data_IF_686612729883
#
_entry.id   IF_686612729883
#
_cell.length_a   1.000
_cell.length_b   1.000
_cell.length_c   1.000
_cell.angle_alpha   90.00
_cell.angle_beta   90.00
_cell.angle_gamma   90.00
#
_symmetry.space_group_name_H-M   'P 1'
#
loop_
_entity.id
_entity.type
_entity.pdbx_description
1 polymer ?
#
# COMPACT_ATOMS: atom_id res chain seq x y z
N UNK A 1 -17.08 -1.62 21.76
CA UNK A 1 -17.64 -1.01 20.80
C UNK A 1 -16.28 -0.66 20.44
N UNK A 2 -15.54 -0.57 19.07
CA UNK A 2 -14.13 -0.54 19.04
C UNK A 2 -14.58 0.88 18.32
N UNK A 3 -13.40 1.58 18.67
CA UNK A 3 -13.36 3.05 18.46
C UNK A 3 -12.59 3.37 17.29
N UNK A 4 -13.02 3.47 16.42
CA UNK A 4 -12.27 4.32 14.93
C UNK A 4 -11.73 5.51 15.53
N UNK A 5 -10.29 5.22 15.15
CA UNK A 5 -9.65 6.70 15.31
C UNK A 5 -8.45 7.63 14.20
N UNK A 6 -8.85 8.67 13.75
CA UNK A 6 -8.00 9.45 13.31
C UNK A 6 -6.75 9.43 13.35
N UNK A 7 -5.68 9.30 12.42
CA UNK A 7 -4.51 9.10 12.65
C UNK A 7 -3.15 10.13 12.13
N UNK A 8 -3.54 10.83 10.77
CA UNK A 8 -3.52 11.77 10.16
C UNK A 8 -4.34 12.10 9.43
N UNK A 9 -4.78 13.57 9.18
CA UNK A 9 -5.72 14.28 8.54
C UNK A 9 -5.30 14.72 7.37
N UNK A 10 -5.61 15.00 5.97
CA UNK A 10 -5.09 15.56 5.58
C UNK A 10 -5.12 16.57 5.38
N UNK A 11 -4.07 17.61 4.29
CA UNK A 11 -3.60 18.83 4.61
C UNK A 11 -5.06 20.07 4.13
N UNK A 12 -5.84 19.39 3.87
CA UNK A 12 -7.13 20.07 2.91
C UNK A 12 -7.81 19.17 3.01
N UNK A 13 -9.17 20.00 3.50
CA UNK A 13 -10.34 19.43 3.63
C UNK A 13 -11.80 19.23 2.38
N UNK A 14 -10.89 18.72 1.37
CA UNK A 14 -11.57 18.65 0.05
C UNK A 14 -10.71 17.79 -1.03
N UNK A 15 -11.60 17.21 -2.18
CA UNK A 15 -11.52 16.19 -2.92
C UNK A 15 -10.58 16.09 -3.40
N UNK A 16 -9.15 15.46 -3.37
CA UNK A 16 -8.00 15.31 -3.67
C UNK A 16 -6.66 15.53 -3.01
N UNK A 17 -7.33 15.85 -1.21
CA UNK A 17 -6.58 15.96 -0.77
C UNK A 17 -6.41 14.68 0.16
N UNK A 18 -5.27 13.38 0.53
CA UNK A 18 -5.39 12.61 1.32
C UNK A 18 -4.19 12.82 1.78
N UNK A 19 -4.08 11.28 3.31
CA UNK A 19 -3.36 11.29 3.68
C UNK A 19 -3.61 9.39 3.88
N UNK A 20 -2.78 8.91 3.80
CA UNK A 20 -3.65 7.40 3.54
C UNK A 20 -2.20 6.83 2.62
N UNK A 21 -2.74 5.54 2.49
CA UNK A 21 -1.67 4.48 2.06
C UNK A 21 -0.57 4.16 2.72
N UNK A 22 -1.20 3.38 4.39
CA UNK A 22 -0.36 2.72 5.15
C UNK A 22 0.81 1.48 4.84
N UNK A 23 1.55 1.41 5.63
CA UNK A 23 2.18 0.52 5.64
C UNK A 23 3.10 0.50 6.88
N UNK A 24 2.40 -0.20 8.37
CA UNK A 24 2.72 -0.31 9.09
C UNK A 24 3.74 -1.19 9.56
N UNK A 25 4.47 -1.46 10.97
CA UNK A 25 5.53 -1.86 11.43
C UNK A 25 5.46 -1.94 13.29
N UNK A 26 4.68 -3.32 13.37
CA UNK A 26 5.47 -3.08 15.11
C UNK A 26 6.84 -3.38 15.77
N UNK A 27 7.60 -3.02 16.38
CA UNK A 27 9.16 -3.58 16.13
C UNK A 27 9.31 -2.89 17.48
N UNK A 28 9.90 -3.61 18.76
CA UNK A 28 10.41 -3.66 19.97
C UNK A 28 9.21 -2.78 20.64
N UNK A 29 8.00 -3.01 20.71
CA UNK A 29 6.80 -2.41 20.97
C UNK A 29 6.69 -0.52 20.70
N UNK A 30 7.60 -0.40 19.64
CA UNK A 30 7.13 0.79 18.81
C UNK A 30 6.82 0.69 17.88
N UNK A 31 5.40 1.57 17.46
CA UNK A 31 4.73 1.57 16.54
C UNK A 31 5.36 2.53 14.79
N UNK A 32 5.38 1.69 13.84
CA UNK A 32 6.41 2.77 13.02
C UNK A 32 5.65 2.57 11.41
N UNK A 33 4.81 3.96 10.96
CA UNK A 33 3.79 3.69 10.21
C UNK A 33 4.20 4.85 9.45
N UNK A 34 4.18 4.39 7.84
CA UNK A 34 4.83 5.04 6.37
C UNK A 34 3.29 5.22 5.85
N UNK A 35 3.02 6.62 5.36
CA UNK A 35 1.82 6.95 4.57
C UNK A 35 2.21 8.22 3.68
N UNK A 36 1.26 7.81 2.41
CA UNK A 36 1.74 9.38 1.62
C UNK A 36 0.48 10.43 1.73
N UNK A 37 1.32 11.38 1.59
CA UNK A 37 0.61 12.97 1.57
C UNK A 37 0.03 13.12 -0.03
N UNK A 38 -1.38 13.67 -0.21
CA UNK A 38 -1.33 14.11 -1.37
C UNK A 38 -1.91 15.50 -1.10
N UNK A 39 -1.99 16.12 -2.45
CA UNK A 39 -2.84 17.26 -2.99
C UNK A 39 -3.61 17.00 -4.32
N UNK A 40 -4.75 17.53 -4.38
CA UNK A 40 -5.08 17.56 -5.52
C UNK A 40 -4.66 17.58 -6.78
N UNK A 41 -4.64 17.22 -8.35
CA UNK A 41 -4.37 16.77 -9.31
C UNK A 41 -4.19 18.45 -9.54
N UNK A 42 -2.74 18.65 -10.37
CA UNK A 42 -2.30 19.99 -10.89
C UNK A 42 -1.85 20.93 -9.27
N UNK A 43 -1.80 20.38 -8.44
CA UNK A 43 -1.24 20.74 -6.74
C UNK A 43 -0.06 20.25 -6.43
N UNK A 44 0.46 19.15 -7.30
CA UNK A 44 1.52 18.79 -6.92
C UNK A 44 0.86 16.62 -6.37
N UNK A 45 0.14 16.43 -6.27
CA UNK A 45 -0.55 14.71 -6.16
C UNK A 45 0.06 14.30 -5.16
N UNK A 46 0.58 13.40 -5.08
CA UNK A 46 1.53 12.79 -4.02
C UNK A 46 2.96 13.31 -3.89
N UNK A 47 2.74 14.29 -2.87
CA UNK A 47 4.06 15.22 -2.87
C UNK A 47 5.40 14.37 -2.19
N UNK A 48 4.72 13.55 -0.76
CA UNK A 48 5.62 13.29 -0.03
C UNK A 48 5.17 11.60 0.80
N UNK A 49 5.85 10.99 1.14
CA UNK A 49 5.95 9.85 1.79
C UNK A 49 6.40 10.44 3.19
N UNK A 50 6.14 9.71 4.91
CA UNK A 50 6.13 9.98 5.49
C UNK A 50 6.39 9.26 6.72
N UNK A 51 7.09 8.65 7.26
CA UNK A 51 7.39 7.79 8.43
C UNK A 51 7.25 8.62 9.81
N UNK A 52 6.86 7.89 10.42
CA UNK A 52 6.18 8.03 11.66
C UNK A 52 6.40 7.35 13.18
N UNK A 53 6.29 7.34 13.88
CA UNK A 53 6.65 6.50 15.39
C UNK A 53 5.58 6.52 16.38
N UNK A 54 4.59 5.75 16.90
CA UNK A 54 4.35 6.07 18.19
C UNK A 54 4.30 4.83 19.18
N UNK A 55 3.98 5.02 20.54
CA UNK A 55 3.94 4.10 21.48
C UNK A 55 2.62 3.37 21.95
N UNK A 56 1.57 4.55 21.46
CA UNK A 56 0.45 3.82 21.84
C UNK A 56 -0.74 2.85 20.24
N UNK A 57 0.22 3.37 19.12
CA UNK A 57 -0.43 2.75 17.49
C UNK A 57 -1.31 3.90 17.23
N UNK A 58 -2.13 5.27 17.90
CA UNK A 58 -2.77 5.77 17.97
C UNK A 58 -2.15 7.51 17.47
N UNK A 59 -1.04 7.81 18.18
CA UNK A 59 -0.69 8.96 18.10
C UNK A 59 0.38 8.70 17.66
N UNK A 60 0.58 9.35 16.37
CA UNK A 60 2.17 9.40 16.19
C UNK A 60 2.67 11.02 15.90
N UNK A 61 3.82 10.32 15.58
CA UNK A 61 4.77 11.78 15.37
C UNK A 61 5.93 11.62 14.42
N UNK A 62 5.61 12.40 13.58
CA UNK A 62 6.59 12.14 12.18
C UNK A 62 8.01 12.42 12.46
N UNK A 63 8.70 11.02 11.85
CA UNK A 63 10.50 11.30 11.98
C UNK A 63 10.93 11.63 10.77
N UNK A 64 11.05 10.98 9.66
CA UNK A 64 11.24 11.03 8.27
C UNK A 64 9.90 11.64 7.28
N UNK A 65 10.32 12.34 6.35
CA UNK A 65 9.90 13.35 5.15
C UNK A 65 10.46 12.71 3.89
N UNK A 66 10.04 12.20 3.18
CA UNK A 66 10.88 12.12 1.60
C UNK A 66 9.98 12.53 0.59
N UNK A 67 10.44 13.87 -0.19
CA UNK A 67 9.58 14.46 -1.26
C UNK A 67 10.32 13.73 -1.92
N UNK A 68 8.48 14.08 -3.35
CA UNK A 68 8.67 13.18 -4.62
C UNK A 68 10.07 13.73 -5.80
N UNK A 69 10.25 15.45 -5.45
CA UNK A 69 11.47 15.75 -6.10
C UNK A 69 12.80 14.87 -5.46
N UNK A 70 12.94 14.35 -4.50
CA UNK A 70 14.53 13.62 -4.49
C UNK A 70 14.21 12.36 -5.70
N UNK A 71 13.58 12.10 -6.02
CA UNK A 71 13.20 10.91 -7.15
C UNK A 71 13.06 11.46 -8.27
N UNK A 72 13.11 13.07 -8.88
CA UNK A 72 12.16 12.92 -9.84
C UNK A 72 11.12 13.02 -10.38
N UNK A 73 10.64 12.50 -9.64
CA UNK A 73 8.83 11.87 -9.42
C UNK A 73 7.76 13.09 -9.93
N UNK A 74 6.46 12.64 -10.59
CA UNK A 74 5.51 13.57 -10.34
C UNK A 74 5.33 13.48 -9.66
N UNK A 75 4.75 12.01 -8.66
CA UNK A 75 3.70 11.80 -7.68
C UNK A 75 4.47 10.29 -7.09
N UNK A 76 4.56 10.84 -5.19
CA UNK A 76 4.87 9.34 -4.84
C UNK A 76 3.39 8.61 -4.72
N UNK A 77 3.15 7.35 -4.88
CA UNK A 77 1.90 6.25 -3.89
C UNK A 77 2.67 5.77 -3.00
N UNK A 78 1.82 5.14 -2.41
CA UNK A 78 1.90 3.87 -1.10
C UNK A 78 3.06 3.53 -0.86
N UNK A 79 3.80 4.18 -0.10
CA UNK A 79 5.17 2.98 0.83
C UNK A 79 5.41 2.36 0.68
N UNK A 80 6.38 0.90 0.89
CA UNK A 80 5.97 -0.34 2.25
C UNK A 80 7.46 0.16 2.61
N UNK A 81 7.34 0.16 4.34
CA UNK A 81 8.25 -0.02 5.54
C UNK A 81 8.68 -1.26 5.58
N UNK A 82 9.73 -1.77 5.65
CA UNK A 82 9.88 -2.95 6.39
C UNK A 82 11.50 -3.08 7.37
N UNK A 83 11.47 -4.04 8.13
CA UNK A 83 12.93 -4.07 8.80
C UNK A 83 13.33 -5.28 8.48
N UNK A 84 14.67 -5.52 7.80
CA UNK A 84 15.21 -6.95 7.66
C UNK A 84 15.83 -7.79 8.79
N UNK A 85 16.04 -8.86 8.55
CA UNK A 85 16.12 -9.85 9.62
C UNK A 85 17.62 -9.56 9.90
N UNK A 86 18.77 -8.41 9.28
CA UNK A 86 19.89 -7.69 9.97
C UNK A 86 19.35 -6.81 10.72
N UNK A 87 18.21 -6.03 11.35
CA UNK A 87 17.83 -4.49 11.66
C UNK A 87 17.70 -4.00 10.86
N UNK A 88 17.72 -3.80 9.75
CA UNK A 88 17.73 -2.53 8.89
C UNK A 88 16.73 -2.31 8.38
N UNK A 89 16.46 -1.04 8.09
CA UNK A 89 15.32 -0.17 7.54
C UNK A 89 15.32 -0.28 6.13
N UNK A 90 14.18 -0.46 5.70
CA UNK A 90 13.62 -0.31 4.36
C UNK A 90 12.42 0.37 3.93
N UNK A 91 12.74 1.67 2.98
CA UNK A 91 11.66 2.08 2.59
C UNK A 91 11.47 1.91 1.08
N UNK A 92 10.61 1.44 0.40
CA UNK A 92 10.07 0.99 -1.17
C UNK A 92 9.21 2.29 -1.46
N UNK A 93 9.37 2.69 -2.31
CA UNK A 93 8.52 4.20 -2.68
C UNK A 93 8.16 4.08 -4.02
N UNK A 94 6.81 3.88 -4.20
CA UNK A 94 6.81 4.34 -5.70
C UNK A 94 6.49 5.45 -6.33
N UNK A 95 6.88 5.51 -6.97
CA UNK A 95 7.25 6.71 -8.15
C UNK A 95 6.94 6.77 -9.21
N UNK A 96 6.07 8.00 -10.00
CA UNK A 96 5.55 8.23 -11.39
C UNK A 96 6.63 9.18 -11.86
N UNK A 97 6.46 8.24 -13.22
CA UNK A 97 7.71 9.14 -14.36
C UNK A 97 6.69 10.02 -15.07
N UNK A 98 7.08 11.64 -15.08
CA UNK A 98 6.33 12.90 -15.22
C UNK A 98 6.39 13.20 -16.55
N UNK A 99 4.81 13.43 -16.66
CA UNK A 99 4.08 13.29 -17.95
C UNK A 99 3.40 11.98 -18.63
N UNK A 100 3.58 11.12 -17.92
CA UNK A 100 3.20 9.65 -18.42
C UNK A 100 2.39 9.03 -17.34
N UNK A 101 1.99 7.86 -17.79
CA UNK A 101 1.27 6.65 -16.96
C UNK A 101 1.94 5.61 -15.73
N UNK A 102 3.45 5.69 -16.77
CA UNK A 102 4.40 4.78 -15.81
C UNK A 102 4.61 4.65 -14.22
N UNK A 103 4.97 4.08 -13.65
CA UNK A 103 5.69 4.22 -12.75
C UNK A 103 6.43 3.12 -12.29
N UNK A 104 7.35 3.53 -11.21
CA UNK A 104 8.22 2.30 -10.85
C UNK A 104 8.58 2.57 -9.10
N UNK A 105 9.33 1.43 -8.78
CA UNK A 105 9.74 1.54 -7.50
C UNK A 105 11.08 1.65 -7.32
N UNK A 106 11.51 2.39 -6.31
CA UNK A 106 12.54 3.06 -5.82
C UNK A 106 12.59 3.09 -4.39
N UNK A 107 14.06 1.91 -3.70
CA UNK A 107 14.32 1.45 -2.29
C UNK A 107 15.25 2.67 -1.57
N UNK A 108 15.08 3.09 -0.19
CA UNK A 108 15.86 3.38 0.76
C UNK A 108 16.38 2.75 1.59
N UNK A 109 17.88 2.33 1.91
CA UNK A 109 17.83 1.27 2.81
C UNK A 109 18.99 2.01 4.29
N UNK A 110 18.66 1.94 5.33
CA UNK A 110 19.60 2.48 6.26
C UNK A 110 19.32 1.76 7.54
N UNK A 111 20.49 1.80 9.01
CA UNK A 111 20.13 1.18 9.93
C UNK A 111 19.45 1.79 10.82
N UNK A 112 18.71 3.31 10.71
CA UNK A 112 17.93 4.09 11.28
C UNK A 112 16.31 4.47 10.33
N UNK A 113 15.56 4.60 10.60
CA UNK A 113 14.61 5.26 9.96
C UNK A 113 14.86 6.72 9.77
N UNK A 114 15.64 7.30 10.57
CA UNK A 114 16.37 9.37 9.93
C UNK A 114 17.17 8.89 8.84
N UNK A 115 17.74 7.92 9.11
CA UNK A 115 19.45 7.89 8.04
C UNK A 115 18.91 7.50 6.72
N UNK A 116 17.69 7.42 6.19
CA UNK A 116 16.86 6.76 5.26
C UNK A 116 16.88 8.00 4.01
N UNK A 117 16.78 9.63 5.26
CA UNK A 117 17.02 10.65 4.26
C UNK A 117 17.87 10.76 3.80
N UNK A 118 19.13 10.18 3.85
CA UNK A 118 20.56 10.16 3.14
C UNK A 118 21.12 9.37 2.40
N UNK A 119 19.91 7.96 2.31
CA UNK A 119 19.87 6.75 2.19
C UNK A 119 20.57 6.59 0.65
N UNK A 120 20.96 5.80 0.27
CA UNK A 120 21.11 5.97 -1.46
C UNK A 120 19.57 5.39 -2.48
N UNK A 121 19.48 6.01 -3.33
CA UNK A 121 18.61 5.33 -3.74
C UNK A 121 19.04 4.46 -5.13
N UNK A 122 17.84 3.23 -4.67
CA UNK A 122 18.42 1.71 -5.76
C UNK A 122 17.14 1.66 -6.37
N UNK A 123 16.94 1.53 -7.62
CA UNK A 123 15.45 1.18 -8.40
C UNK A 123 15.24 -0.08 -8.27
N UNK A 124 14.43 -1.01 -7.33
CA UNK A 124 14.34 -2.10 -7.45
C UNK A 124 13.22 -2.87 -8.13
N UNK A 125 12.02 -2.32 -8.83
CA UNK A 125 11.38 -2.10 -9.63
C UNK A 125 10.90 -1.33 -10.55
N UNK A 126 11.60 -1.64 -11.79
CA UNK A 126 11.61 -0.43 -12.97
C UNK A 126 10.38 -0.06 -13.50
N UNK A 127 9.33 -1.28 -14.07
CA UNK A 127 8.78 -1.53 -14.59
C UNK A 127 9.17 -1.42 -15.98
N UNK A 128 8.53 -1.52 -17.16
CA UNK A 128 8.75 -1.53 -18.44
C UNK A 128 8.15 -0.50 -19.71
N UNK A 129 7.83 -0.76 -21.00
CA UNK A 129 7.39 0.31 -21.50
C UNK A 129 5.78 -0.34 -21.64
N UNK A 130 5.61 -1.48 -21.44
CA UNK A 130 4.56 -2.22 -21.43
C UNK A 130 3.72 -2.43 -19.77
N UNK A 131 4.10 -2.15 -18.75
CA UNK A 131 3.83 -1.98 -17.93
C UNK A 131 4.28 -1.08 -16.18
N UNK A 132 3.39 -0.21 -15.88
CA UNK A 132 3.67 -0.08 -14.30
C UNK A 132 3.90 -0.37 -13.42
N UNK A 133 5.28 -0.79 -12.41
CA UNK A 133 4.66 -1.27 -11.06
C UNK A 133 4.63 -0.03 -10.03
N UNK A 134 3.95 -0.64 -9.21
CA UNK A 134 3.51 0.19 -7.84
C UNK A 134 3.12 -0.31 -6.75
N UNK A 135 3.25 0.54 -5.86
CA UNK A 135 1.99 -0.12 -4.27
C UNK A 135 2.51 -1.33 -3.59
N UNK A 136 3.82 -1.42 -3.42
CA UNK A 136 4.14 -2.78 -3.09
C UNK A 136 3.93 -3.32 -2.10
N UNK A 137 3.60 -4.68 -1.38
CA UNK A 137 3.10 -4.79 -0.27
C UNK A 137 4.77 -6.21 -0.35
N UNK A 138 5.64 -6.18 0.48
CA UNK A 138 6.71 -7.09 0.71
C UNK A 138 6.94 -7.53 2.26
N UNK A 139 6.78 -9.01 2.06
CA UNK A 139 7.14 -9.77 3.12
C UNK A 139 8.28 -10.29 3.19
N UNK A 140 9.02 -11.17 4.30
CA UNK A 140 9.75 -11.77 4.81
C UNK A 140 9.77 -13.46 5.27
N UNK A 141 9.59 -14.10 4.86
CA UNK A 141 9.09 -15.49 5.65
C UNK A 141 9.89 -16.53 7.14
N UNK A 142 11.01 -16.08 6.85
CA UNK A 142 12.34 -16.49 7.65
C UNK A 142 13.40 -16.92 6.29
N UNK A 143 12.82 -17.19 5.29
CA UNK A 143 13.72 -17.57 4.36
C UNK A 143 14.15 -16.88 2.67
N UNK A 144 13.41 -15.96 2.21
CA UNK A 144 13.13 -15.25 1.32
C UNK A 144 12.34 -14.08 1.58
N UNK A 145 12.55 -12.85 0.75
CA UNK A 145 11.78 -11.93 0.60
C UNK A 145 10.48 -12.36 -0.32
N UNK A 146 9.33 -11.81 -0.23
CA UNK A 146 7.98 -12.02 -0.93
C UNK A 146 7.71 -10.89 -1.37
N UNK A 147 7.46 -10.25 -2.51
CA UNK A 147 6.53 -8.82 -3.22
C UNK A 147 5.14 -9.43 -3.69
N UNK A 148 4.44 -8.10 -3.14
CA UNK A 148 3.10 -8.27 -4.18
C UNK A 148 3.24 -6.96 -4.69
N UNK A 149 2.67 -6.52 -6.35
CA UNK A 149 2.66 -5.11 -6.54
C UNK A 149 1.65 -4.94 -7.35
N UNK A 150 1.22 -3.50 -7.20
CA UNK A 150 0.19 -3.37 -8.39
C UNK A 150 0.92 -3.55 -10.26
N UNK A 151 0.34 -3.79 -10.77
CA UNK A 151 0.99 -3.94 -12.32
C UNK A 151 -0.16 -3.01 -13.47
N UNK A 152 -0.15 -2.41 -13.55
CA UNK A 152 -0.72 -1.72 -14.60
C UNK A 152 -0.14 -1.53 -15.69
N UNK A 153 -1.55 -2.38 -17.10
CA UNK A 153 -0.66 -2.31 -18.03
C UNK A 153 -0.59 -0.93 -19.08
N UNK A 154 -0.10 -0.75 -19.74
CA UNK A 154 0.48 0.85 -20.55
C UNK A 154 -0.05 0.49 -22.07
N UNK A 155 0.18 -0.78 -22.93
CA UNK A 155 -0.75 -1.41 -24.36
C UNK A 155 -1.55 -0.56 -24.44
N UNK A 156 -2.37 -0.46 -23.39
CA UNK A 156 -3.95 0.86 -23.84
C UNK A 156 -3.99 1.66 -23.16
N UNK A 157 -3.88 3.18 -23.41
CA UNK A 157 -4.24 3.62 -22.33
C UNK A 157 -5.48 4.25 -22.02
N UNK A 158 -6.50 3.93 -22.19
CA UNK A 158 -7.93 3.28 -21.99
C UNK A 158 -7.83 2.18 -20.43
N UNK A 159 -6.79 1.47 -20.43
CA UNK A 159 -7.34 0.30 -19.96
C UNK A 159 -5.92 -0.02 -18.53
N UNK A 160 -5.26 1.38 -18.55
CA UNK A 160 -4.05 1.68 -17.60
C UNK A 160 -4.67 1.63 -16.08
N UNK A 161 -5.66 1.98 -15.74
CA UNK A 161 -6.40 1.32 -14.37
C UNK A 161 -6.55 0.24 -14.55
N UNK A 162 -6.46 -0.98 -15.11
CA UNK A 162 -7.10 -2.46 -15.15
C UNK A 162 -5.82 -2.83 -14.23
N UNK A 163 -5.30 -2.64 -12.76
CA UNK A 163 -4.93 -3.04 -12.53
C UNK A 163 -4.51 -4.51 -12.17
N UNK A 164 -3.51 -5.18 -11.98
CA UNK A 164 -3.48 -7.13 -11.39
C UNK A 164 -2.34 -6.53 -10.17
N UNK A 165 -2.65 -7.73 -9.22
CA UNK A 165 -1.79 -7.76 -8.25
C UNK A 165 -0.37 -8.89 -8.78
N UNK A 166 0.89 -8.60 -9.28
CA UNK A 166 1.83 -9.57 -9.57
C UNK A 166 2.35 -10.31 -8.21
N UNK A 167 2.80 -11.43 -8.32
CA UNK A 167 3.77 -11.74 -7.11
C UNK A 167 5.15 -12.20 -7.59
N UNK A 168 6.28 -11.78 -7.17
CA UNK A 168 7.49 -11.97 -7.26
C UNK A 168 8.41 -12.19 -5.73
N UNK A 169 9.42 -13.23 -5.76
CA UNK A 169 10.40 -13.63 -4.44
C UNK A 169 12.07 -13.05 -4.79
N UNK A 170 12.60 -12.74 -3.82
CA UNK A 170 13.74 -12.37 -4.00
C UNK A 170 14.55 -13.07 -2.79
N UNK A 171 16.06 -13.16 -2.67
CA UNK A 171 16.73 -13.48 -1.82
C UNK A 171 17.61 -12.54 -1.13
N UNK A 172 16.98 -11.22 -1.51
CA UNK A 172 17.76 -10.33 -0.66
C UNK A 172 17.10 -9.14 -0.48
N UNK A 173 15.77 -8.73 -1.43
CA UNK A 173 14.79 -7.69 -1.46
C UNK A 173 14.98 -6.43 -2.15
N UNK A 174 16.03 -6.89 -3.39
CA UNK A 174 16.86 -6.40 -3.90
C UNK A 174 16.30 -6.86 -5.54
N UNK A 175 16.78 -7.83 -5.91
CA UNK A 175 16.49 -8.41 -7.26
C UNK A 175 15.53 -9.34 -7.32
N UNK A 176 14.40 -8.90 -7.87
CA UNK A 176 13.18 -9.76 -8.07
C UNK A 176 13.08 -10.85 -9.31
N UNK A 177 12.44 -12.16 -8.65
CA UNK A 177 12.16 -13.01 -9.57
C UNK A 177 10.48 -13.19 -9.61
N UNK A 178 9.76 -12.59 -11.00
CA UNK A 178 8.35 -12.56 -11.08
C UNK A 178 7.75 -13.90 -11.12
N UNK A 179 6.78 -13.98 -10.56
CA UNK A 179 6.03 -15.65 -10.53
C UNK A 179 4.61 -15.36 -11.32
N UNK A 180 4.68 -14.58 -11.58
CA UNK A 180 3.09 -13.89 -12.38
C UNK A 180 1.83 -13.25 -11.44
N UNK A 181 0.51 -13.11 -12.31
CA UNK A 181 -0.39 -12.67 -11.55
C UNK A 181 -0.64 -13.62 -10.09
N UNK A 182 -0.85 -12.99 -9.20
CA UNK A 182 -1.45 -12.83 -7.84
C UNK A 182 -2.61 -13.44 -7.72
N UNK A 183 -3.41 -11.98 -7.66
CA UNK A 183 -4.95 -11.80 -8.21
C UNK A 183 -5.21 -11.11 -9.26
N UNK A 184 -6.31 -11.49 -10.08
CA UNK A 184 -6.89 -10.21 -10.76
C UNK A 184 -8.34 -10.03 -10.49
N UNK A 185 -9.38 -9.39 -11.37
CA UNK A 185 -10.34 -9.01 -11.00
C UNK A 185 -11.39 -9.71 -11.44
N UNK A 186 -12.45 -9.67 -10.96
CA UNK A 186 -13.44 -11.28 -10.99
C UNK A 186 -14.57 -10.60 -11.98
N UNK A 187 -14.54 -10.71 -13.22
CA UNK A 187 -15.36 -10.30 -14.44
C UNK A 187 -16.67 -10.49 -13.78
N UNK A 188 -17.26 -9.03 -13.98
CA UNK A 188 -18.92 -8.64 -13.98
C UNK A 188 -18.68 -8.35 -11.97
N UNK A 189 -17.62 -8.67 -11.25
CA UNK A 189 -17.38 -8.09 -9.96
C UNK A 189 -17.52 -7.23 -9.69
N UNK A 190 -17.78 -6.65 -8.46
CA UNK A 190 -17.69 -5.11 -7.83
C UNK A 190 -16.10 -4.76 -7.81
N UNK A 191 -15.02 -5.96 -7.93
CA UNK A 191 -13.49 -5.48 -7.88
C UNK A 191 -12.98 -5.71 -10.01
N UNK A 192 -13.92 -5.95 -10.59
CA UNK A 192 -13.73 -6.19 -12.22
C UNK A 192 -13.07 -4.82 -12.87
N UNK A 193 -12.56 -3.80 -12.20
CA UNK A 193 -12.32 -2.98 -13.32
C UNK A 193 -10.42 -3.21 -12.80
N UNK A 194 -9.99 -3.52 -11.17
CA UNK A 194 -8.57 -3.24 -11.04
C UNK A 194 -8.43 -4.14 -9.57
N UNK A 195 -7.48 -4.52 -9.22
CA UNK A 195 -7.35 -4.96 -7.92
C UNK A 195 -5.94 -5.23 -7.27
N UNK A 196 -5.52 -5.02 -6.34
CA UNK A 196 -4.15 -4.38 -5.55
C UNK A 196 -4.17 -4.80 -4.19
N UNK A 197 -3.35 -5.86 -3.85
CA UNK A 197 -3.09 -5.94 -2.64
C UNK A 197 -2.21 -4.90 -1.80
N UNK A 198 -3.01 -4.68 -0.37
CA UNK A 198 -2.68 -3.54 0.61
C UNK A 198 -2.14 -4.28 2.16
N UNK A 199 -2.20 -5.36 2.08
CA UNK A 199 -1.29 -6.28 3.34
C UNK A 199 -1.33 -7.81 2.86
N UNK A 200 -0.50 -8.40 2.85
CA UNK A 200 -0.63 -10.33 3.30
C UNK A 200 -0.20 -10.92 4.57
N UNK A 201 -0.51 -11.61 4.82
CA UNK A 201 -0.49 -12.23 6.02
C UNK A 201 0.21 -13.79 5.54
N UNK A 202 1.21 -14.34 5.47
CA UNK A 202 1.90 -15.19 5.27
C UNK A 202 1.63 -16.48 6.42
N UNK A 203 1.09 -17.42 5.93
CA UNK A 203 0.67 -18.62 7.02
C UNK A 203 0.01 -20.02 6.32
N UNK A 204 1.00 -20.44 5.35
CA UNK A 204 1.16 -21.77 4.54
C UNK A 204 -0.43 -21.05 4.08
N UNK A 205 -1.25 -22.41 3.86
CA UNK A 205 -2.14 -22.54 2.99
C UNK A 205 -3.38 -21.65 3.89
N UNK A 206 -3.20 -21.10 4.89
CA UNK A 206 -3.97 -20.70 5.45
C UNK A 206 -3.47 -19.01 5.11
N UNK A 207 -2.71 -18.25 4.37
CA UNK A 207 -2.37 -17.14 4.30
C UNK A 207 -3.45 -16.46 3.60
N UNK A 208 -3.65 -14.93 3.84
CA UNK A 208 -4.77 -14.46 3.36
C UNK A 208 -4.32 -12.58 2.79
N UNK A 209 -5.35 -12.45 2.34
CA UNK A 209 -4.67 -11.04 2.20
C UNK A 209 -5.76 -10.14 1.88
N UNK A 210 -5.68 -8.51 2.36
CA UNK A 210 -6.37 -7.33 2.17
C UNK A 210 -6.45 -7.21 0.99
N UNK A 211 -7.15 -6.40 -0.23
CA UNK A 211 -7.09 -5.72 -1.35
C UNK A 211 -8.20 -4.72 -1.85
N UNK A 212 -7.18 -3.82 -2.23
CA UNK A 212 -8.29 -2.49 -2.89
C UNK A 212 -8.74 -3.05 -3.96
N UNK A 213 -10.41 -3.07 -4.56
CA UNK A 213 -10.74 -3.28 -5.94
C UNK A 213 -11.51 -2.10 -6.17
N UNK A 214 -12.53 -2.44 -7.50
CA UNK A 214 -13.47 -1.03 -7.97
C UNK A 214 -14.08 -1.65 -9.13
N UNK A 215 -15.30 -1.27 -9.36
CA UNK A 215 -16.13 -2.15 -11.13
C UNK A 215 -15.92 -1.54 -11.93
N UNK A 216 -15.59 -0.35 -12.03
CA UNK A 216 -15.35 0.59 -12.89
C UNK A 216 -14.67 1.41 -13.18
N UNK A 217 -14.29 2.36 -13.63
CA UNK A 217 -13.26 3.76 -14.26
C UNK A 217 -13.87 4.63 -13.13
N UNK A 218 -15.15 5.18 -13.21
CA UNK A 218 -15.31 6.04 -12.61
C UNK A 218 -15.34 6.20 -10.95
N UNK A 219 -14.98 4.51 -10.24
CA UNK A 219 -14.85 4.44 -8.86
C UNK A 219 -13.12 4.63 -8.60
N UNK A 220 -12.30 5.50 -9.43
CA UNK A 220 -10.87 5.55 -9.33
C UNK A 220 -11.06 6.22 -8.09
N UNK A 221 -9.89 5.88 -7.04
CA UNK A 221 -9.88 6.84 -6.37
C UNK A 221 -10.77 6.28 -5.03
N UNK A 222 -11.58 5.87 -5.49
CA UNK A 222 -12.91 5.17 -4.02
C UNK A 222 -12.93 3.58 -4.34
N UNK A 223 -11.46 2.90 -4.60
CA UNK A 223 -11.24 1.78 -4.35
C UNK A 223 -12.08 1.01 -2.40
N UNK A 224 -12.71 -0.22 -2.73
CA UNK A 224 -12.91 -0.67 -1.49
C UNK A 224 -12.03 -1.45 -0.95
N UNK A 225 -12.10 -2.52 0.40
CA UNK A 225 -11.44 -3.37 0.74
C UNK A 225 -12.11 -5.07 0.73
N UNK A 226 -11.24 -5.65 -0.67
CA UNK A 226 -11.86 -6.67 0.07
C UNK A 226 -10.73 -7.54 0.49
N UNK A 227 -11.05 -9.12 0.78
CA UNK A 227 -10.65 -10.22 1.43
C UNK A 227 -9.74 -11.30 0.30
N UNK A 228 -8.86 -11.73 0.32
CA UNK A 228 -8.27 -12.87 -0.44
C UNK A 228 -7.30 -14.03 0.68
N UNK A 229 -7.94 -15.61 0.10
CA UNK A 229 -7.58 -16.27 0.46
C UNK A 229 -6.46 -17.18 -0.21
N UNK A 230 -5.58 -17.40 0.14
CA UNK A 230 -3.85 -18.29 -0.61
C UNK A 230 -5.35 -19.72 -1.56
N UNK A 231 -5.01 -19.65 -2.32
CA UNK A 231 -5.87 -20.63 -3.37
C UNK A 231 -4.33 -21.64 -3.81
N UNK A 232 -4.40 -23.15 -3.79
CA UNK A 232 -3.53 -23.79 -4.45
C UNK A 232 -2.24 -24.01 -3.65
N UNK A 233 -0.97 -23.79 -4.21
CA UNK A 233 0.37 -23.26 -4.19
C UNK A 233 0.32 -22.02 -3.06
N UNK A 234 -0.35 -21.70 -2.69
CA UNK A 234 -0.21 -20.34 -1.70
C UNK A 234 0.47 -19.03 -2.77
N UNK A 235 1.03 -19.03 -3.77
CA UNK A 235 1.05 -18.06 -4.37
C UNK A 235 0.31 -17.29 -5.15
N UNK A 236 -1.17 -17.72 -5.74
CA UNK A 236 -2.43 -17.60 -6.12
C UNK A 236 -3.24 -17.22 -4.99
N UNK A 237 -3.80 -16.20 -5.23
CA UNK A 237 -5.09 -16.04 -4.00
C UNK A 237 -6.67 -15.62 -5.21
N UNK A 238 -7.54 -16.40 -4.11
CA UNK A 238 -8.91 -16.44 -4.71
C UNK A 238 -9.53 -14.81 -3.76
N UNK A 239 -10.36 -14.23 -4.33
CA UNK A 239 -11.15 -13.06 -3.35
C UNK A 239 -12.44 -13.82 -2.72
N UNK A 240 -12.89 -13.01 -2.16
CA UNK A 240 -14.22 -14.14 -1.06
C UNK A 240 -15.02 -12.89 -1.86
N UNK A 241 -16.03 -13.92 -2.48
CA UNK A 241 -16.99 -14.03 -3.46
C UNK A 241 -18.24 -12.72 -2.65
N UNK A 242 -18.44 -12.51 -1.42
CA UNK A 242 -19.49 -11.96 -0.84
C UNK A 242 -19.24 -10.55 -1.21
N UNK A 243 -18.47 -10.04 -1.97
CA UNK A 243 -18.22 -8.06 -2.29
C UNK A 243 -17.25 -8.00 -1.32
N UNK A 244 -16.75 -6.74 -1.10
CA UNK A 244 -16.37 -5.64 -0.47
C UNK A 244 -16.32 -6.20 1.40
N UNK A 245 -15.44 -6.13 1.83
CA UNK A 245 -14.88 -6.83 3.30
C UNK A 245 -15.65 -5.27 3.90
N UNK A 246 -15.29 -3.94 3.69
CA UNK A 246 -15.03 -2.76 4.08
C UNK A 246 -15.42 -1.55 3.03
N UNK A 247 -16.07 -0.82 3.19
CA UNK A 247 -16.30 0.28 2.94
C UNK A 247 -16.61 1.38 3.67
N UNK A 248 -16.32 2.92 3.11
CA UNK A 248 -16.41 4.40 4.31
C UNK A 248 -17.50 4.55 4.37
N UNK A 249 -18.31 4.91 5.69
CA UNK A 249 -19.77 5.24 5.43
C UNK A 249 -20.26 6.30 4.71
N UNK A 250 -19.13 6.95 4.55
CA UNK A 250 -19.16 8.47 3.42
C UNK A 250 -19.20 8.41 2.04
N UNK A 251 -20.37 8.47 1.27
CA UNK A 251 -20.06 8.40 -0.05
C UNK A 251 -18.82 8.84 -0.72
N UNK A 252 -18.25 8.45 -1.83
CA UNK A 252 -18.79 7.56 -2.53
C UNK A 252 -18.26 5.90 -2.15
N UNK A 253 -18.17 6.06 -0.70
CA UNK A 253 -17.47 4.39 0.20
C UNK A 253 -16.08 4.38 0.10
N UNK A 254 -15.37 5.23 -0.19
CA UNK A 254 -13.91 4.55 -0.62
C UNK A 254 -13.38 4.00 0.94
N UNK A 255 -12.49 3.41 0.92
CA UNK A 255 -11.59 2.79 2.13
C UNK A 255 -10.77 1.47 1.40
N UNK A 256 -9.56 1.79 1.43
CA UNK A 256 -8.79 1.48 0.74
C UNK A 256 -7.20 1.24 1.62
N UNK A 257 -6.35 0.70 1.12
CA UNK A 257 -4.70 0.57 1.68
C UNK A 257 -4.79 0.05 3.19
N UNK A 258 -5.95 -0.83 3.49
CA UNK A 258 -5.81 -1.57 4.74
C UNK A 258 -4.67 -2.28 4.80
N UNK A 259 -4.13 -1.53 5.81
CA UNK A 259 -2.74 -2.15 6.37
C UNK A 259 -3.46 -2.92 8.13
N UNK A 260 -2.81 -4.76 8.12
CA UNK A 260 -3.28 -5.47 9.48
C UNK A 260 -2.03 -6.01 9.93
N UNK A 261 -1.56 -5.48 11.33
CA UNK A 261 -0.61 -5.76 12.15
C UNK A 261 -1.12 -6.17 13.21
N UNK A 262 -0.46 -8.13 13.56
CA UNK A 262 -1.15 -8.36 14.70
C UNK A 262 -0.33 -7.88 16.21
N UNK A 263 -0.94 -7.85 16.81
CA UNK A 263 -0.29 -7.26 18.24
C UNK A 263 0.44 -8.15 18.91
N UNK A 264 0.02 -9.47 19.17
CA UNK A 264 0.59 -10.65 20.08
C UNK A 264 -0.33 -10.92 21.24
N UNK A 265 -1.23 -10.13 21.02
CA UNK A 265 -2.51 -10.38 22.62
C UNK A 265 -3.55 -10.73 21.90
N UNK A 266 -3.54 -11.24 20.86
CA UNK A 266 -4.83 -11.99 20.46
C UNK A 266 -5.69 -10.86 19.58
N UNK A 267 -5.07 -9.96 19.37
CA UNK A 267 -5.65 -8.62 18.43
C UNK A 267 -4.95 -8.04 17.00
N UNK A 268 -5.57 -7.46 16.64
CA UNK A 268 -5.15 -7.34 15.16
C UNK A 268 -4.69 -5.65 15.22
N UNK A 269 -3.90 -4.95 14.63
CA UNK A 269 -4.33 -3.17 14.57
C UNK A 269 -4.59 -3.01 13.63
N UNK A 270 -5.41 -2.22 12.75
CA UNK A 270 -5.91 -2.16 11.30
C UNK A 270 -5.35 -0.89 10.92
N UNK A 271 -4.88 -0.54 10.03
CA UNK A 271 -4.85 1.52 9.43
C UNK A 271 -5.43 1.44 7.99
N UNK A 272 -5.90 2.22 7.49
CA UNK A 272 -6.33 2.46 6.33
C UNK A 272 -6.73 3.84 6.27
N UNK A 273 -7.08 4.22 4.97
CA UNK A 273 -7.32 5.19 4.31
C UNK A 273 -9.02 5.02 3.64
N UNK A 274 -9.48 6.25 4.51
CA UNK A 274 -11.28 6.15 4.25
C UNK A 274 -11.29 7.61 3.72
N UNK A 275 -12.42 7.63 3.08
CA UNK A 275 -13.19 8.96 2.34
C UNK A 275 -14.05 9.60 3.57
N UNK A 276 -13.73 10.98 3.68
CA UNK A 276 -14.76 11.92 4.42
C UNK A 276 -15.88 12.47 4.04
N UNK A 277 -16.93 13.10 4.81
CA UNK A 277 -17.98 13.79 3.92
C UNK A 277 -17.38 14.97 3.04
N UNK A 278 -16.25 15.40 3.49
CA UNK A 278 -16.19 16.49 2.59
C UNK A 278 -15.32 16.15 1.66
N UNK A 279 -14.91 14.80 1.00
CA UNK A 279 -14.77 14.18 -0.31
C UNK A 279 -12.94 14.37 -0.09
N UNK A 280 -12.27 15.03 0.86
CA UNK A 280 -10.67 14.38 1.16
C UNK A 280 -10.54 12.97 1.73
N UNK A 281 -9.68 12.25 2.10
CA UNK A 281 -9.09 11.34 2.60
C UNK A 281 -8.28 11.39 4.00
N UNK A 282 -8.71 10.36 4.75
CA UNK A 282 -7.98 10.91 6.22
C UNK A 282 -7.54 9.24 6.49
N UNK A 283 -5.97 9.41 6.95
CA UNK A 283 -5.86 7.76 7.64
C UNK A 283 -6.14 7.65 9.05
N UNK A 284 -6.71 6.08 9.04
CA UNK A 284 -7.64 5.91 10.44
C UNK A 284 -6.53 4.41 10.80
N UNK A 285 -6.92 3.93 12.58
CA UNK A 285 -7.06 2.50 13.01
C UNK A 285 -7.83 2.36 13.71
N UNK A 286 -7.68 1.27 13.53
CA UNK A 286 -8.63 0.59 14.67
C UNK A 286 -8.07 -1.04 15.34
N UNK A 287 -8.30 -0.89 16.82
CA UNK A 287 -7.90 -2.48 16.92
C UNK A 287 -9.01 -3.16 16.80
N UNK A 288 -8.57 -4.74 16.26
CA UNK A 288 -9.72 -5.74 16.56
C UNK A 288 -9.47 -7.19 16.81
N UNK A 289 -10.33 -7.91 17.57
CA UNK A 289 -9.86 -8.95 17.92
C UNK A 289 -9.24 -9.83 16.36
N UNK A 290 -7.95 -10.74 16.66
CA UNK A 290 -7.41 -11.36 15.37
C UNK A 290 -8.32 -12.62 15.13
#
# INVERSE_FOLDING_TARGET
MYKRQVVVEPEDPRPGSWAGGPSAQLVDGTWWLAYRLRRPLGEGRGHANVVARSDDGVTFTPVLGVAKDRFGAESLERPALVVTPEGRWRLYVSCATPGTKHWWVSLLESDTVESLATAQEVRVLPGSEQAAVKDPVVRWDGHRWHLWASVHPLDDPAATDRMTTEYATSPDGLDWTWHGTALAGTPGGWDARGVRFSTVHLDGDRSWALYDGRATAAENWEERTGLARAAGDGLRFAADPDGPLLVSPHSPGGLRYADAVPVGDGTTRWFYEATRPDGAHELRTVLLPG
#
